data_IF_651685148133
#
_entry.id   IF_651685148133
#
_cell.length_a   1.000
_cell.length_b   1.000
_cell.length_c   1.000
_cell.angle_alpha   90.00
_cell.angle_beta   90.00
_cell.angle_gamma   90.00
#
_symmetry.space_group_name_H-M   'P 1'
#
loop_
_entity.id
_entity.type
_entity.pdbx_description
1 polymer ?
#
# COMPACT_ATOMS: atom_id res chain seq x y z
N UNK A 1 -21.03 15.87 8.46
CA UNK A 1 -20.00 16.32 9.15
C UNK A 1 -19.27 17.19 8.56
N UNK A 2 -19.00 18.45 9.55
CA UNK A 2 -18.79 19.61 8.83
C UNK A 2 -17.51 19.82 8.59
N UNK A 3 -16.98 20.05 7.34
CA UNK A 3 -15.62 20.09 6.78
C UNK A 3 -15.19 21.47 7.30
N UNK A 4 -14.25 21.10 8.24
CA UNK A 4 -13.62 22.29 9.11
C UNK A 4 -13.15 22.78 7.81
N UNK A 5 -12.92 24.38 7.83
CA UNK A 5 -12.13 25.48 7.22
C UNK A 5 -10.85 24.73 6.83
N UNK A 6 -10.51 23.87 5.96
CA UNK A 6 -9.18 23.93 5.30
C UNK A 6 -8.46 24.56 4.30
N UNK A 7 -9.47 25.79 4.03
CA UNK A 7 -9.62 27.11 3.08
C UNK A 7 -7.51 27.44 3.04
N UNK A 8 -6.42 27.05 2.35
CA UNK A 8 -5.38 27.84 2.44
C UNK A 8 -4.73 27.02 3.30
N UNK A 9 -4.61 26.21 3.63
CA UNK A 9 -3.68 25.08 4.28
C UNK A 9 -2.99 24.38 3.54
N UNK A 10 -1.09 24.04 3.60
CA UNK A 10 -0.58 23.63 2.25
C UNK A 10 0.24 22.25 3.44
N UNK A 11 0.53 21.23 2.55
CA UNK A 11 1.49 20.30 3.33
C UNK A 11 2.23 19.83 2.32
N UNK A 12 3.99 19.24 3.10
CA UNK A 12 4.66 18.75 2.19
C UNK A 12 4.60 17.44 2.72
N UNK A 13 5.01 16.43 2.16
CA UNK A 13 5.03 14.75 2.91
C UNK A 13 6.37 14.38 2.06
N UNK A 14 7.35 14.26 2.76
CA UNK A 14 8.41 13.62 2.68
C UNK A 14 8.52 12.12 2.25
N UNK A 15 8.93 11.74 1.11
CA UNK A 15 8.47 10.10 1.03
C UNK A 15 7.75 9.92 0.52
N UNK A 16 7.71 8.85 -0.69
CA UNK A 16 6.70 8.16 -1.21
C UNK A 16 6.24 6.61 -1.00
N UNK A 17 7.05 6.21 0.18
CA UNK A 17 6.03 5.38 0.99
C UNK A 17 5.06 4.43 1.15
N UNK A 18 4.59 3.89 1.19
CA UNK A 18 3.02 3.71 1.83
C UNK A 18 2.48 4.49 2.73
N UNK A 19 3.01 4.51 3.72
CA UNK A 19 2.86 5.57 4.99
C UNK A 19 2.44 7.41 3.85
N UNK A 20 3.74 7.86 3.58
CA UNK A 20 3.86 8.56 2.69
C UNK A 20 2.64 9.04 1.67
N UNK A 21 2.68 8.18 0.75
CA UNK A 21 1.33 8.02 -0.35
C UNK A 21 0.19 7.93 0.42
N UNK A 22 -0.24 7.21 1.36
CA UNK A 22 -1.59 7.31 2.36
C UNK A 22 -1.82 8.21 3.24
N UNK A 23 -0.68 8.88 3.72
CA UNK A 23 -0.77 10.52 4.05
C UNK A 23 -1.24 12.02 3.18
N UNK A 24 -0.26 11.95 1.75
CA UNK A 24 -0.55 12.34 0.78
C UNK A 24 -1.81 12.12 0.53
N UNK A 25 -2.58 11.01 -0.20
CA UNK A 25 -4.44 11.22 -0.31
C UNK A 25 -5.15 11.74 0.50
N UNK A 26 -5.21 11.25 1.94
CA UNK A 26 -5.72 11.63 2.89
C UNK A 26 -5.88 13.33 2.74
N UNK A 27 -4.47 13.94 3.24
CA UNK A 27 -4.71 15.61 3.08
C UNK A 27 -4.90 15.77 1.69
N UNK A 28 -4.80 15.50 0.92
CA UNK A 28 -5.40 15.76 -0.83
C UNK A 28 -6.90 16.13 -0.58
N UNK A 29 -7.64 14.41 0.20
CA UNK A 29 -8.96 14.77 0.01
C UNK A 29 -9.53 15.45 1.04
N UNK A 30 -9.11 15.90 2.19
CA UNK A 30 -9.73 16.62 2.77
C UNK A 30 -9.80 18.26 2.33
N UNK A 31 -8.96 18.28 1.50
CA UNK A 31 -8.86 19.90 0.54
C UNK A 31 -7.66 20.42 1.11
N UNK A 32 -6.91 19.76 1.54
CA UNK A 32 -5.18 20.59 1.94
C UNK A 32 -4.47 20.26 0.31
N UNK A 33 -3.89 21.36 -0.06
CA UNK A 33 -2.99 21.20 -1.21
C UNK A 33 -1.97 20.57 -0.40
N UNK A 34 -1.81 19.54 -1.29
CA UNK A 34 -0.14 18.75 -1.01
C UNK A 34 0.55 17.87 -1.82
N UNK A 35 2.02 18.64 -1.24
CA UNK A 35 3.02 18.41 -2.39
C UNK A 35 3.88 17.18 -1.78
N UNK A 36 4.02 16.14 -2.49
CA UNK A 36 4.76 15.08 -1.95
C UNK A 36 6.18 14.86 -2.95
N UNK A 37 7.29 14.86 -1.88
CA UNK A 37 8.59 14.68 -2.19
C UNK A 37 9.42 13.26 -2.30
N UNK A 38 10.05 12.92 -3.47
CA UNK A 38 10.54 11.61 -3.25
C UNK A 38 12.18 11.68 -3.38
N UNK A 39 12.90 10.91 -2.96
CA UNK A 39 14.62 11.25 -3.32
C UNK A 39 14.54 9.55 -4.29
N UNK A 40 14.11 9.13 -4.65
CA UNK A 40 14.10 7.69 -5.71
C UNK A 40 13.34 8.86 -7.26
N UNK A 41 13.85 8.03 -8.09
CA UNK A 41 12.81 8.06 -9.68
C UNK A 41 11.76 7.81 -9.30
N UNK A 42 11.20 6.22 -8.90
CA UNK A 42 9.89 5.87 -8.61
C UNK A 42 9.52 5.87 -7.28
N UNK A 43 8.31 6.12 -6.95
CA UNK A 43 7.91 5.67 -6.18
C UNK A 43 7.48 4.34 -4.99
N UNK A 44 6.74 4.33 -4.03
CA UNK A 44 6.68 2.60 -3.22
C UNK A 44 7.62 2.75 -2.04
N UNK A 45 8.89 3.27 -2.16
CA UNK A 45 9.71 3.12 -0.48
C UNK A 45 10.14 1.43 -0.66
N UNK A 46 10.26 0.72 0.45
CA UNK A 46 10.45 -0.44 0.78
C UNK A 46 9.71 -1.70 -0.37
N UNK A 47 8.34 -1.30 -0.74
CA UNK A 47 7.34 -2.07 -1.68
C UNK A 47 7.82 -1.38 -3.79
N UNK A 48 9.79 -1.61 -3.45
CA UNK A 48 10.36 -1.01 -4.91
C UNK A 48 10.51 -2.40 -5.72
N UNK A 49 10.60 -2.37 -6.76
CA UNK A 49 10.39 -2.83 -8.10
C UNK A 49 12.14 -2.75 -8.61
N UNK A 50 12.84 -3.74 -9.06
CA UNK A 50 14.36 -3.37 -9.50
C UNK A 50 13.84 -3.85 -10.92
N UNK A 51 14.41 -3.42 -11.43
CA UNK A 51 14.71 -3.95 -13.28
C UNK A 51 15.90 -4.53 -13.59
N UNK A 52 16.34 -5.77 -13.86
CA UNK A 52 17.68 -5.61 -14.24
C UNK A 52 17.93 -6.97 -15.10
N UNK A 53 18.42 -6.07 -16.61
CA UNK A 53 18.63 -7.29 -17.52
C UNK A 53 17.50 -8.56 -18.19
N UNK A 54 16.27 -7.30 -18.19
CA UNK A 54 15.20 -7.90 -18.30
C UNK A 54 14.34 -8.85 -17.34
N UNK A 55 14.89 -8.91 -15.94
CA UNK A 55 14.47 -9.55 -14.69
C UNK A 55 12.93 -8.74 -13.64
N UNK A 56 12.98 -8.77 -13.51
CA UNK A 56 12.04 -8.02 -12.41
C UNK A 56 11.89 -8.68 -10.97
N UNK A 57 12.43 -7.79 -10.17
CA UNK A 57 13.06 -8.29 -8.82
C UNK A 57 11.80 -7.46 -7.72
N UNK A 58 10.74 -8.36 -6.97
CA UNK A 58 10.30 -7.17 -5.90
C UNK A 58 10.92 -7.38 -4.68
N UNK A 59 11.47 -6.23 -4.07
CA UNK A 59 12.23 -5.56 -3.10
C UNK A 59 11.33 -5.55 -1.73
N UNK A 60 9.73 -6.04 -2.12
CA UNK A 60 8.80 -5.39 -0.71
C UNK A 60 7.71 -6.93 -0.84
N UNK A 61 7.16 -6.80 0.26
CA UNK A 61 5.98 -7.27 1.12
C UNK A 61 5.22 -7.95 -0.61
N UNK A 62 5.19 -9.02 -0.96
CA UNK A 62 3.81 -9.99 -1.43
C UNK A 62 2.81 -9.85 -1.08
N UNK A 63 2.42 -10.03 0.30
CA UNK A 63 1.36 -10.84 1.10
C UNK A 63 1.05 -9.42 1.35
N UNK A 64 -0.04 -8.85 1.32
CA UNK A 64 -1.51 -7.84 1.95
C UNK A 64 -2.07 -8.30 2.82
N UNK A 65 -1.44 -8.07 4.15
CA UNK A 65 -2.33 -8.50 4.99
C UNK A 65 -3.71 -7.69 5.79
N UNK A 66 -4.04 -6.66 5.07
CA UNK A 66 -4.95 -5.70 5.44
C UNK A 66 -5.39 -5.00 4.41
N UNK A 67 -5.99 -5.56 3.35
CA UNK A 67 -6.50 -4.97 1.84
C UNK A 67 -7.78 -3.84 2.13
N UNK A 68 -8.16 -4.05 3.14
CA UNK A 68 -9.50 -2.79 3.67
C UNK A 68 -8.90 -1.60 3.72
N UNK A 69 -7.66 -1.39 4.19
CA UNK A 69 -6.94 -0.18 4.51
C UNK A 69 -6.02 0.43 3.06
N UNK A 70 -6.04 -0.36 1.92
CA UNK A 70 -6.02 0.42 0.33
C UNK A 70 -7.36 0.72 -0.35
N UNK A 71 -8.54 0.04 0.25
CA UNK A 71 -10.02 0.28 -0.62
C UNK A 71 -10.37 1.58 0.02
N UNK A 72 -9.75 1.34 1.68
CA UNK A 72 -10.57 3.04 2.60
C UNK A 72 -9.71 4.31 1.33
N UNK A 73 -8.48 4.03 1.36
CA UNK A 73 -7.70 5.27 0.13
C UNK A 73 -8.16 5.21 -1.22
N UNK A 74 -8.70 4.01 -1.73
CA UNK A 74 -9.47 4.36 -2.78
C UNK A 74 -10.79 5.31 -2.85
N UNK A 75 -11.32 4.71 -2.06
CA UNK A 75 -12.48 5.36 -2.04
C UNK A 75 -12.55 7.15 -1.39
N UNK A 76 -11.57 7.34 -0.45
CA UNK A 76 -11.90 9.02 -0.66
C UNK A 76 -11.44 9.56 -1.98
N UNK A 77 -10.71 8.36 -2.71
CA UNK A 77 -11.01 9.74 -4.40
C UNK A 77 -11.58 8.61 -5.58
N UNK A 78 -13.05 8.70 -4.88
CA UNK A 78 -14.08 8.25 -5.68
C UNK A 78 -13.78 7.55 -6.64
N UNK A 79 -12.80 6.42 -5.88
CA UNK A 79 -11.96 5.25 -6.90
C UNK A 79 -12.08 3.83 -6.56
N UNK A 80 -12.41 2.61 -7.12
CA UNK A 80 -12.61 1.43 -6.83
C UNK A 80 -11.16 0.61 -7.06
N UNK A 81 -10.55 0.07 -5.81
CA UNK A 81 -9.67 -0.89 -5.45
C UNK A 81 -9.79 -1.56 -7.04
N UNK A 82 -10.73 -2.51 -6.88
CA UNK A 82 -10.85 -3.58 -8.29
C UNK A 82 -10.18 -3.20 -9.40
N UNK A 83 -10.55 -1.27 -10.27
CA UNK A 83 -10.38 -1.08 -11.25
C UNK A 83 -8.62 -0.71 -11.28
N UNK A 84 -7.60 -0.62 -10.43
CA UNK A 84 -6.57 -0.74 -10.79
C UNK A 84 -5.75 -1.88 -10.36
N UNK A 85 -6.14 -3.17 -9.13
CA UNK A 85 -5.22 -4.16 -8.71
C UNK A 85 -6.00 -5.38 -8.39
N UNK A 86 -6.09 -6.05 -8.81
CA UNK A 86 -6.60 -7.48 -8.27
C UNK A 86 -5.75 -8.06 -7.55
N UNK A 87 -6.66 -8.36 -6.32
CA UNK A 87 -5.89 -9.17 -5.16
C UNK A 87 -6.36 -10.45 -4.95
N UNK A 88 -5.55 -11.73 -5.09
CA UNK A 88 -6.14 -12.80 -5.23
C UNK A 88 -5.74 -13.34 -3.88
N UNK A 89 -6.68 -13.94 -2.91
CA UNK A 89 -6.76 -14.81 -1.74
C UNK A 89 -4.98 -15.76 -1.74
N UNK A 90 -4.42 -16.10 -0.42
CA UNK A 90 -3.47 -16.85 -0.43
C UNK A 90 -3.36 -17.65 0.64
N UNK A 91 -3.82 -19.20 0.15
CA UNK A 91 -4.02 -20.44 1.14
C UNK A 91 -3.12 -21.62 0.62
N UNK A 92 -2.30 -22.00 2.13
CA UNK A 92 -2.51 -21.33 3.01
C UNK A 92 -1.58 -20.06 3.17
N UNK A 93 -1.86 -19.19 4.08
CA UNK A 93 -0.95 -17.82 3.95
C UNK A 93 0.41 -18.18 4.45
N UNK A 94 0.52 -19.18 5.72
CA UNK A 94 2.17 -19.34 5.98
C UNK A 94 1.89 -21.25 5.84
N UNK A 95 3.03 -21.61 5.49
CA UNK A 95 3.49 -22.86 5.52
C UNK A 95 4.41 -23.12 6.49
N UNK A 96 4.38 -23.63 7.74
CA UNK A 96 5.81 -24.20 8.72
C UNK A 96 6.43 -25.73 8.13
N UNK A 97 7.68 -25.79 7.93
CA UNK A 97 7.73 -26.85 8.25
C UNK A 97 9.20 -27.19 8.59
N UNK A 98 9.22 -28.65 9.64
CA UNK A 98 10.05 -29.06 10.24
C UNK A 98 10.92 -29.98 9.63
N UNK A 99 12.14 -29.78 10.09
CA UNK A 99 13.75 -31.36 9.83
C UNK A 99 13.03 -32.43 9.96
N UNK A 100 12.24 -33.07 10.61
CA UNK A 100 11.29 -33.80 10.82
C UNK A 100 10.22 -34.55 10.39
N UNK A 101 10.05 -33.03 9.22
CA UNK A 101 9.07 -33.35 8.56
C UNK A 101 7.39 -33.41 8.71
N UNK A 102 7.39 -32.66 9.94
CA UNK A 102 6.40 -31.74 10.20
C UNK A 102 5.56 -30.59 9.62
N UNK A 103 4.64 -30.51 9.69
CA UNK A 103 4.26 -29.06 8.68
C UNK A 103 3.33 -28.37 9.63
N UNK A 104 3.16 -27.47 9.56
CA UNK A 104 1.36 -26.65 9.99
C UNK A 104 1.41 -25.70 9.07
N UNK A 105 -0.17 -25.14 8.64
CA UNK A 105 -0.52 -24.52 7.58
C UNK A 105 -0.98 -23.37 8.48
N UNK A 106 -0.99 -22.28 8.19
CA UNK A 106 -1.73 -20.99 8.53
C UNK A 106 -2.85 -20.57 7.62
N UNK A 107 -3.95 -21.01 7.54
CA UNK A 107 -4.97 -20.71 7.52
C UNK A 107 -5.89 -19.70 8.04
N UNK A 108 -6.26 -18.75 7.17
CA UNK A 108 -7.66 -17.95 7.74
C UNK A 108 -9.10 -18.51 8.00
N UNK A 109 -9.16 -18.11 9.48
CA UNK A 109 -10.21 -19.10 10.34
C UNK A 109 -11.79 -17.97 9.45
N UNK A 110 -12.22 -18.45 9.22
CA UNK A 110 -13.57 -17.85 7.96
C UNK A 110 -14.61 -17.58 9.17
#
# INVERSE_FOLDING_TARGET
MAQAATSGKKAAVIGSGFGGLGAAIRLQSAGIKTVLYEARDLPGGRAYVYEDEGFTFDAGPTVITAPHTLTDLFELTDRRLEDYIRLMEVQPMYRLIWSDGDRFDYVRDE
#
